data_IF_990514656405
#
_entry.id   IF_990514656405
#
_cell.length_a   1.000
_cell.length_b   1.000
_cell.length_c   1.000
_cell.angle_alpha   90.00
_cell.angle_beta   90.00
_cell.angle_gamma   90.00
#
_symmetry.space_group_name_H-M   'P 1'
#
loop_
_entity.id
_entity.type
_entity.pdbx_description
1 polymer ?
#
# COMPACT_ATOMS: atom_id res chain seq x y z
N UNK A 1 -4.64 14.20 4.22
CA UNK A 1 -5.99 13.32 4.51
C UNK A 1 -6.01 12.38 4.88
N UNK A 2 -5.02 11.70 3.76
CA UNK A 2 -5.08 10.00 3.92
C UNK A 2 -4.06 9.32 4.94
N UNK A 3 -3.49 10.19 5.69
CA UNK A 3 -3.22 10.04 7.53
C UNK A 3 -3.65 10.48 8.56
N UNK A 4 -5.07 10.75 8.18
CA UNK A 4 -6.13 11.37 9.59
C UNK A 4 -7.28 10.55 9.40
N UNK A 5 -7.37 10.52 8.16
CA UNK A 5 -8.44 8.98 8.10
C UNK A 5 -8.63 7.96 8.59
N UNK A 6 -7.82 6.93 9.00
CA UNK A 6 -7.80 5.95 9.99
C UNK A 6 -7.90 6.10 11.40
N UNK A 7 -7.51 7.35 11.51
CA UNK A 7 -7.33 7.97 13.15
C UNK A 7 -8.88 8.45 13.09
N UNK A 8 -9.72 8.15 12.29
CA UNK A 8 -10.85 9.15 12.65
C UNK A 8 -11.95 8.42 11.61
N UNK A 9 -12.43 8.78 10.85
CA UNK A 9 -13.61 8.06 9.74
C UNK A 9 -13.44 6.73 10.03
N UNK A 10 -12.33 5.88 9.78
CA UNK A 10 -12.45 3.98 10.11
C UNK A 10 -12.52 3.65 11.09
N UNK A 11 -12.23 4.20 12.44
CA UNK A 11 -12.91 4.24 13.53
C UNK A 11 -14.12 3.98 13.98
N UNK A 12 -14.57 5.05 13.23
CA UNK A 12 -16.59 4.54 12.83
C UNK A 12 -16.74 3.62 12.74
N UNK A 13 -16.25 2.84 11.74
CA UNK A 13 -16.51 1.72 10.71
C UNK A 13 -16.08 1.40 9.40
N UNK A 14 -16.77 0.38 8.78
CA UNK A 14 -16.72 0.82 7.38
C UNK A 14 -16.87 1.88 6.36
N UNK A 15 -15.86 1.99 5.46
CA UNK A 15 -16.94 2.72 4.65
C UNK A 15 -16.00 2.12 2.44
N UNK A 16 -17.02 2.85 1.75
CA UNK A 16 -16.43 2.50 0.32
C UNK A 16 -15.18 3.23 -0.13
N UNK A 17 -14.76 2.37 -1.06
CA UNK A 17 -12.87 3.02 -1.21
C UNK A 17 -13.25 2.59 -2.59
N UNK A 18 -12.97 3.21 -3.61
CA UNK A 18 -12.17 3.06 -4.86
C UNK A 18 -10.79 3.64 -5.03
N UNK A 19 -10.01 2.32 -5.31
CA UNK A 19 -8.70 2.40 -5.24
C UNK A 19 -8.04 3.50 -6.57
N UNK A 20 -7.50 4.26 -6.51
CA UNK A 20 -7.28 5.18 -8.31
C UNK A 20 -5.70 4.28 -7.87
N UNK A 21 -5.66 4.00 -8.95
CA UNK A 21 -4.20 3.40 -9.37
C UNK A 21 -3.44 3.63 -10.82
N UNK A 22 -2.59 4.11 -10.98
CA UNK A 22 -2.27 4.90 -12.47
C UNK A 22 -0.82 5.74 -12.34
N UNK A 23 -0.21 5.29 -13.93
CA UNK A 23 1.03 6.28 -13.11
C UNK A 23 0.84 7.67 -14.05
N UNK A 24 1.68 8.39 -12.47
CA UNK A 24 1.60 10.12 -13.21
C UNK A 24 2.22 10.53 -14.20
N UNK A 25 2.53 9.73 -15.23
CA UNK A 25 3.24 10.02 -16.73
C UNK A 25 1.61 9.83 -17.50
N UNK A 26 1.08 8.91 -17.39
CA UNK A 26 -0.18 8.94 -18.39
C UNK A 26 -1.51 9.60 -18.14
N UNK A 27 -1.65 10.72 -17.16
CA UNK A 27 -2.55 11.42 -17.42
C UNK A 27 -2.77 12.84 -17.82
N UNK A 28 -1.48 12.63 -18.59
CA UNK A 28 -1.30 14.38 -19.37
C UNK A 28 -1.89 14.59 -20.40
N UNK A 29 -1.86 12.96 -21.04
CA UNK A 29 -2.90 12.97 -22.71
C UNK A 29 -4.27 13.08 -22.42
N UNK A 30 -4.71 12.30 -21.36
CA UNK A 30 -6.48 12.08 -21.22
C UNK A 30 -7.10 13.02 -20.33
N UNK A 31 -6.51 14.19 -19.90
CA UNK A 31 -6.89 15.26 -19.14
C UNK A 31 -6.64 16.75 -19.59
N UNK A 32 -6.00 16.38 -20.64
CA UNK A 32 -5.81 18.14 -21.55
C UNK A 32 -7.62 19.15 -21.31
N UNK A 33 -8.23 18.02 -20.81
CA UNK A 33 -9.81 18.75 -21.06
C UNK A 33 -10.11 18.80 -19.48
N UNK A 34 -9.60 18.18 -18.58
CA UNK A 34 -10.37 18.23 -17.41
C UNK A 34 -10.43 19.68 -16.72
N UNK A 35 -11.56 19.82 -16.18
CA UNK A 35 -12.04 21.33 -15.72
C UNK A 35 -10.51 21.69 -14.40
N UNK A 36 -10.11 20.36 -14.02
CA UNK A 36 -9.43 20.95 -12.35
C UNK A 36 -7.99 20.00 -12.45
N UNK A 37 -7.15 19.35 -13.57
CA UNK A 37 -5.79 19.05 -13.29
C UNK A 37 -5.44 18.54 -12.24
N UNK A 38 -6.71 17.63 -11.66
CA UNK A 38 -6.43 16.69 -10.64
C UNK A 38 -5.23 15.44 -10.76
N UNK A 39 -4.35 15.52 -10.37
CA UNK A 39 -3.22 14.58 -10.77
C UNK A 39 -3.18 13.97 -9.16
N UNK A 40 -3.04 12.42 -9.41
CA UNK A 40 -2.90 11.79 -8.00
C UNK A 40 -1.90 11.97 -7.52
N UNK A 41 -1.20 12.74 -6.28
CA UNK A 41 -0.17 13.33 -5.62
C UNK A 41 0.51 12.32 -4.79
N UNK A 42 -0.16 11.12 -4.83
CA UNK A 42 0.64 10.01 -4.17
C UNK A 42 1.59 9.09 -4.92
N UNK A 43 2.36 8.54 -4.50
CA UNK A 43 2.86 7.60 -5.59
C UNK A 43 2.07 5.97 -5.31
N UNK A 44 2.23 5.46 -6.39
CA UNK A 44 1.36 4.00 -6.86
C UNK A 44 1.97 3.15 -5.54
N UNK A 45 2.71 3.23 -4.50
CA UNK A 45 3.00 2.37 -3.38
C UNK A 45 1.96 2.89 -2.31
N UNK A 46 2.11 3.86 -2.08
CA UNK A 46 0.98 4.47 -1.34
C UNK A 46 -0.29 4.29 -1.37
N UNK A 47 -0.80 4.28 -3.18
CA UNK A 47 -2.65 3.82 -3.35
C UNK A 47 -2.36 2.58 -2.94
N UNK A 48 -1.51 1.10 -3.51
CA UNK A 48 -1.41 -0.14 -2.75
C UNK A 48 -1.38 -0.11 -1.24
N UNK A 49 -1.05 0.65 -1.22
CA UNK A 49 -0.98 0.76 0.61
C UNK A 49 -2.31 1.25 1.54
N UNK A 50 -2.58 1.95 0.83
CA UNK A 50 -4.67 2.34 1.29
C UNK A 50 -5.38 1.39 1.04
N UNK A 51 -5.27 0.62 -0.17
CA UNK A 51 -6.42 -0.77 0.25
C UNK A 51 -6.16 -2.01 1.25
N UNK A 52 -4.99 -1.37 2.18
CA UNK A 52 -5.02 -2.21 3.77
C UNK A 52 -5.44 -1.84 4.62
N UNK A 53 -4.70 0.00 4.67
CA UNK A 53 -4.72 0.56 5.57
C UNK A 53 -6.33 1.00 5.72
N UNK A 54 -7.18 1.41 4.43
CA UNK A 54 -8.52 1.69 4.71
C UNK A 54 -9.47 0.64 5.17
N UNK A 55 -10.67 0.22 6.04
CA UNK A 55 -11.52 -0.32 6.01
C UNK A 55 -12.39 -0.49 5.66
N UNK A 56 -12.47 -1.28 4.78
CA UNK A 56 -13.45 -1.33 3.28
C UNK A 56 -13.79 -2.74 2.66
N UNK A 57 -14.50 -3.17 3.07
CA UNK A 57 -15.10 -4.11 2.36
C UNK A 57 -15.56 -4.59 1.62
N UNK A 58 -15.78 -3.55 0.75
CA UNK A 58 -16.34 -3.21 -0.92
C UNK A 58 -15.20 -2.33 -1.66
N UNK A 59 -14.44 -2.86 -2.33
CA UNK A 59 -13.15 -1.67 -2.66
C UNK A 59 -13.18 -2.07 -4.38
N UNK A 60 -13.00 -0.76 -5.21
CA UNK A 60 -13.13 -0.87 -6.51
C UNK A 60 -12.09 -0.41 -7.09
N UNK A 61 -11.04 -1.61 -7.85
CA UNK A 61 -9.79 -0.91 -8.62
C UNK A 61 -10.21 -0.18 -9.53
N UNK A 62 -9.88 1.02 -9.84
CA UNK A 62 -10.54 2.49 -11.05
C UNK A 62 -8.80 2.10 -11.79
N UNK A 63 -8.71 1.87 -12.53
CA UNK A 63 -7.58 1.75 -13.48
C UNK A 63 -7.78 3.06 -14.49
N UNK A 64 -6.64 3.78 -13.97
CA UNK A 64 -7.21 5.41 -14.73
C UNK A 64 -6.85 5.52 -16.59
N UNK A 65 -6.06 4.18 -16.87
CA UNK A 65 -5.54 4.23 -18.13
C UNK A 65 -6.12 2.95 -18.84
N UNK A 66 -6.22 2.88 -20.19
CA UNK A 66 -7.03 1.31 -20.76
C UNK A 66 -6.02 0.62 -20.01
N UNK A 67 -6.91 -0.83 -19.80
CA UNK A 67 -6.90 -2.13 -19.45
C UNK A 67 -5.44 -3.19 -20.28
N UNK A 68 -5.74 -2.12 -21.88
CA UNK A 68 -4.80 -2.75 -23.08
C UNK A 68 -3.37 -2.46 -22.57
N UNK A 69 -3.18 -0.83 -21.53
CA UNK A 69 -2.04 -0.33 -22.03
C UNK A 69 -0.88 -1.02 -20.52
N UNK A 70 -1.83 -1.79 -19.92
CA UNK A 70 -0.72 -2.49 -18.85
C UNK A 70 0.50 -2.78 -19.39
N UNK A 71 1.35 -2.42 -19.01
CA UNK A 71 2.99 -2.79 -19.53
C UNK A 71 3.79 -3.83 -18.76
N UNK A 72 2.95 -4.48 -17.82
CA UNK A 72 3.24 -6.07 -17.32
C UNK A 72 4.08 -5.19 -15.44
N UNK A 73 3.57 -4.48 -15.25
CA UNK A 73 3.75 -4.18 -13.58
C UNK A 73 3.47 -5.30 -12.82
N UNK A 74 4.78 -5.35 -12.06
CA UNK A 74 4.78 -6.83 -11.50
C UNK A 74 4.09 -6.44 -10.12
N UNK A 75 3.63 -5.21 -9.67
CA UNK A 75 3.13 -4.61 -8.54
C UNK A 75 1.43 -5.22 -8.54
N UNK A 76 1.05 -5.76 -9.53
CA UNK A 76 -0.38 -5.56 -10.15
C UNK A 76 -1.16 -7.37 -9.51
N UNK A 77 0.02 -7.86 -9.65
CA UNK A 77 -0.31 -9.28 -8.61
C UNK A 77 -0.58 -8.86 -6.94
N UNK A 78 -0.57 -7.67 -6.59
CA UNK A 78 -0.65 -7.20 -5.08
C UNK A 78 -2.37 -7.64 -5.13
N UNK A 79 -2.98 -6.89 -6.12
CA UNK A 79 -4.08 -6.88 -6.15
C UNK A 79 -5.17 -8.09 -6.62
N UNK A 80 -4.35 -9.20 -7.05
CA UNK A 80 -4.68 -10.37 -7.30
C UNK A 80 -4.77 -10.98 -5.84
N UNK A 81 -3.66 -10.88 -4.76
CA UNK A 81 -4.09 -11.41 -3.34
C UNK A 81 -4.81 -10.46 -2.41
N UNK A 82 -5.14 -9.07 -2.69
CA UNK A 82 -5.45 -8.20 -1.87
C UNK A 82 -6.82 -9.23 -1.47
N UNK A 83 -7.05 -8.97 -0.11
CA UNK A 83 -8.71 -9.22 0.66
C UNK A 83 -9.01 -7.82 1.09
N UNK A 84 -10.59 -8.22 1.22
CA UNK A 84 -11.61 -6.94 1.55
C UNK A 84 -11.84 -6.70 3.25
N UNK A 85 -11.83 -8.45 3.57
CA UNK A 85 -12.64 -9.05 5.08
C UNK A 85 -11.05 -9.54 5.62
N UNK A 86 -11.04 -9.16 6.85
CA UNK A 86 -9.93 -9.39 7.71
C UNK A 86 -10.43 -9.80 9.21
N UNK A 87 -9.13 -11.07 9.55
CA UNK A 87 -9.52 -11.94 11.10
C UNK A 87 -9.29 -11.20 12.00
N UNK A 88 -8.23 -10.44 11.79
CA UNK A 88 -7.12 -9.37 12.97
C UNK A 88 -6.39 -8.14 11.95
N UNK A 89 -6.90 -7.47 12.51
CA UNK A 89 -6.12 -5.62 12.45
C UNK A 89 -5.28 -5.33 13.64
N UNK A 90 -4.16 -4.85 13.05
CA UNK A 90 -2.97 -3.69 14.64
C UNK A 90 -2.77 -2.77 13.75
N UNK A 91 -2.82 -1.88 14.65
CA UNK A 91 -2.08 -0.74 14.31
C UNK A 91 -0.51 -0.68 15.23
N UNK A 92 0.47 -0.63 13.92
CA UNK A 92 1.93 -1.11 14.06
C UNK A 92 2.67 0.14 14.94
N UNK A 93 2.19 1.04 13.80
CA UNK A 93 2.58 2.67 14.69
C UNK A 93 2.22 3.46 13.77
N UNK A 94 1.49 4.84 14.56
CA UNK A 94 1.13 5.82 13.39
C UNK A 94 1.10 7.27 14.69
N UNK A 95 1.05 8.41 13.94
CA UNK A 95 0.70 9.50 14.36
C UNK A 95 -0.43 10.44 13.58
N UNK A 96 -1.48 10.71 13.84
CA UNK A 96 -2.66 11.33 13.12
C UNK A 96 -1.46 12.40 12.51
N UNK A 97 -1.98 12.58 11.13
CA UNK A 97 -1.35 13.66 10.18
C UNK A 97 -0.26 13.04 9.69
N UNK A 98 0.26 12.90 10.10
CA UNK A 98 2.28 12.35 9.59
C UNK A 98 2.21 11.18 8.91
N UNK A 99 1.74 9.88 9.38
CA UNK A 99 2.13 8.78 8.96
C UNK A 99 0.87 7.20 9.90
N UNK A 100 0.97 6.15 9.28
CA UNK A 100 0.45 5.08 9.84
C UNK A 100 1.21 3.62 9.38
N UNK A 101 1.18 2.55 10.47
CA UNK A 101 1.81 1.51 9.79
C UNK A 101 0.67 0.65 10.63
N UNK A 102 0.10 0.02 9.81
CA UNK A 102 -1.25 -1.89 10.35
C UNK A 102 -0.63 -2.64 9.81
N UNK A 103 -1.24 -3.90 10.16
CA UNK A 103 -0.66 -5.01 9.91
C UNK A 103 -2.63 -5.76 9.79
N UNK A 104 -2.74 -6.80 8.76
CA UNK A 104 -4.10 -7.24 8.77
C UNK A 104 -4.08 -8.38 8.20
N UNK A 105 -4.63 -9.59 9.10
CA UNK A 105 -4.89 -10.93 8.99
C UNK A 105 -6.11 -11.57 8.07
N UNK A 106 -5.83 -12.18 7.36
CA UNK A 106 -6.60 -13.16 6.26
C UNK A 106 -6.27 -14.27 6.44
N UNK A 107 -7.02 -15.21 7.03
CA UNK A 107 -6.54 -16.74 7.07
C UNK A 107 -4.84 -16.83 7.40
N UNK A 108 -3.95 -17.74 6.45
CA UNK A 108 -2.56 -17.71 6.65
C UNK A 108 -1.62 -16.68 6.19
N UNK A 109 -2.36 -15.47 5.56
CA UNK A 109 -1.71 -14.57 5.29
C UNK A 109 -1.95 -13.31 6.00
N UNK A 110 -0.56 -12.41 6.12
CA UNK A 110 -1.00 -11.08 6.75
C UNK A 110 -0.44 -9.79 5.53
N UNK A 111 -0.81 -8.81 5.57
CA UNK A 111 -0.75 -7.48 4.27
C UNK A 111 -0.52 -6.89 5.39
N UNK A 112 0.65 -6.23 5.30
CA UNK A 112 0.94 -5.07 6.05
C UNK A 112 1.28 -3.59 5.07
N UNK A 113 1.02 -2.66 5.48
CA UNK A 113 1.29 -1.49 4.69
C UNK A 113 1.44 0.11 5.56
N UNK A 114 2.26 0.69 5.26
CA UNK A 114 2.78 2.16 5.71
C UNK A 114 2.55 3.30 4.64
N UNK A 115 2.32 4.31 4.93
CA UNK A 115 1.71 5.27 4.29
C UNK A 115 2.48 6.88 5.40
N UNK A 116 3.04 7.06 4.57
CA UNK A 116 3.48 9.13 4.93
C UNK A 116 2.92 10.18 4.67
N UNK A 117 2.74 11.16 5.06
CA UNK A 117 1.99 12.59 4.39
C UNK A 117 3.32 13.15 3.08
N UNK A 118 3.54 14.51 3.06
CA UNK A 118 4.04 15.34 2.57
C UNK A 118 5.49 15.20 2.80
N UNK A 119 5.68 14.38 3.90
CA UNK A 119 7.44 14.66 4.40
C UNK A 119 7.89 12.77 4.18
N UNK A 120 9.33 13.04 3.53
CA UNK A 120 9.81 11.76 3.51
C UNK A 120 10.18 11.05 5.11
N UNK A 121 9.74 10.06 4.92
CA UNK A 121 9.79 9.28 6.51
C UNK A 121 10.72 7.98 6.41
N UNK A 122 11.31 7.64 7.66
CA UNK A 122 11.56 6.15 8.07
C UNK A 122 10.54 5.88 9.29
N UNK A 123 9.96 4.53 8.90
CA UNK A 123 8.85 3.75 9.66
C UNK A 123 9.38 2.62 10.00
N UNK A 124 9.97 2.19 11.41
CA UNK A 124 10.12 0.93 11.65
C UNK A 124 8.96 0.35 12.18
N UNK A 125 9.02 -0.98 11.04
CA UNK A 125 7.77 -2.40 11.42
C UNK A 125 8.73 -3.49 11.66
N UNK A 126 7.76 -3.90 13.38
CA UNK A 126 8.07 -5.02 14.07
C UNK A 126 7.22 -6.18 13.25
N UNK A 127 7.35 -7.39 13.16
CA UNK A 127 6.85 -8.31 13.06
C UNK A 127 6.37 -9.35 13.80
N UNK A 128 6.40 -9.17 15.25
CA UNK A 128 6.11 -9.67 16.34
C UNK A 128 5.08 -10.08 16.63
N UNK A 129 3.94 -9.82 15.50
CA UNK A 129 2.85 -10.50 15.24
C UNK A 129 2.53 -11.64 15.20
N UNK A 130 3.57 -12.03 13.92
CA UNK A 130 3.36 -13.13 13.44
C UNK A 130 3.74 -14.56 14.17
N UNK A 131 3.36 -15.49 13.90
CA UNK A 131 3.88 -17.00 14.44
C UNK A 131 5.17 -17.46 15.39
N UNK A 132 5.35 -16.95 16.35
CA UNK A 132 6.98 -17.83 16.83
C UNK A 132 7.66 -18.87 16.40
N UNK A 133 8.94 -19.05 15.77
CA UNK A 133 9.39 -20.17 15.52
C UNK A 133 8.91 -20.49 13.88
N UNK A 134 7.75 -19.89 13.13
CA UNK A 134 7.42 -20.19 11.87
C UNK A 134 8.29 -19.10 11.02
N UNK A 135 8.43 -19.85 9.49
CA UNK A 135 9.10 -18.36 8.49
C UNK A 135 7.68 -18.36 7.50
N UNK A 136 7.79 -17.20 6.75
CA UNK A 136 7.19 -16.06 6.17
C UNK A 136 8.03 -15.67 4.93
N UNK A 137 7.37 -15.72 3.97
CA UNK A 137 7.47 -15.22 2.54
C UNK A 137 6.68 -13.85 2.75
N UNK A 138 7.99 -12.48 2.67
CA UNK A 138 7.56 -11.42 2.66
C UNK A 138 7.89 -10.68 1.29
N UNK A 139 6.78 -10.53 0.44
CA UNK A 139 6.55 -9.77 -0.74
C UNK A 139 6.39 -7.98 -0.57
N UNK A 140 7.50 -7.70 -0.66
CA UNK A 140 7.69 -5.69 -0.12
C UNK A 140 6.99 -5.02 -2.07
N UNK A 141 6.06 -4.09 -1.80
CA UNK A 141 5.63 -3.11 -3.10
C UNK A 141 6.20 -2.27 -2.58
N UNK A 142 6.84 -1.65 -2.48
CA UNK A 142 7.31 0.31 -2.39
C UNK A 142 7.88 1.35 -3.22
N UNK A 143 7.65 2.28 -2.78
CA UNK A 143 8.47 3.54 -3.84
C UNK A 143 9.91 2.88 -4.16
N UNK A 144 10.17 3.08 -5.62
CA UNK A 144 11.22 2.47 -6.18
C UNK A 144 12.16 3.97 -6.67
N UNK A 145 12.82 3.96 -7.11
CA UNK A 145 13.97 4.80 -8.07
C UNK A 145 14.07 4.80 -9.37
N UNK A 146 14.79 5.73 -9.77
CA UNK A 146 15.34 5.54 -11.55
C UNK A 146 16.00 4.00 -11.68
N UNK A 147 15.75 3.40 -11.07
CA UNK A 147 16.91 2.05 -11.70
C UNK A 147 15.41 1.17 -11.65
N UNK A 148 13.94 1.76 -11.30
CA UNK A 148 12.99 0.63 -11.57
C UNK A 148 12.27 1.30 -12.62
N UNK A 149 12.46 1.00 -13.96
CA UNK A 149 12.07 0.55 -15.24
C UNK A 149 10.02 0.74 -15.42
N UNK A 150 9.65 0.46 -14.82
CA UNK A 150 8.01 0.27 -14.83
C UNK A 150 7.78 1.66 -14.79
N UNK A 151 6.66 1.95 -15.29
CA UNK A 151 5.78 3.14 -15.65
C UNK A 151 5.57 3.61 -14.31
N UNK A 152 5.02 2.89 -13.14
CA UNK A 152 4.79 3.18 -11.92
C UNK A 152 5.85 3.57 -10.83
N UNK A 153 6.82 2.68 -11.26
CA UNK A 153 8.16 2.65 -10.65
C UNK A 153 8.12 2.29 -9.32
N UNK A 154 7.50 1.36 -8.90
CA UNK A 154 6.81 0.58 -7.69
C UNK A 154 8.04 -0.65 -7.98
N UNK A 155 8.99 -0.96 -6.80
CA UNK A 155 10.09 -1.69 -6.19
C UNK A 155 8.78 -2.76 -5.87
N UNK A 156 9.46 -4.15 -6.36
CA UNK A 156 8.80 -5.59 -5.67
C UNK A 156 10.03 -6.09 -5.29
N UNK A 157 10.29 -6.59 -3.89
CA UNK A 157 11.07 -7.38 -3.60
C UNK A 157 10.66 -8.45 -2.55
N UNK A 158 11.56 -9.88 -2.50
CA UNK A 158 10.81 -10.70 -1.75
C UNK A 158 11.87 -11.07 -0.80
N UNK A 159 11.81 -11.63 0.61
CA UNK A 159 12.61 -11.80 1.45
C UNK A 159 11.80 -12.88 2.47
N UNK A 160 13.07 -14.06 3.37
CA UNK A 160 12.34 -14.48 4.35
C UNK A 160 11.96 -13.75 5.43
N UNK A 161 10.88 -13.91 6.46
CA UNK A 161 11.06 -13.39 7.42
C UNK A 161 10.85 -14.07 8.53
N UNK A 162 10.35 -13.73 9.72
CA UNK A 162 10.03 -14.29 11.44
C UNK A 162 9.56 -13.43 12.12
N UNK A 163 8.92 -13.84 13.26
CA UNK A 163 8.69 -12.63 14.67
C UNK A 163 9.38 -11.57 14.84
N UNK A 164 10.62 -12.22 15.04
CA UNK A 164 12.08 -11.32 15.47
C UNK A 164 12.51 -10.55 14.47
N UNK A 165 11.78 -10.36 13.36
CA UNK A 165 12.02 -9.72 12.05
C UNK A 165 11.80 -8.37 12.45
N UNK A 166 12.49 -7.16 12.32
CA UNK A 166 12.27 -5.79 12.17
C UNK A 166 13.06 -4.98 10.87
N UNK A 167 11.95 -4.33 10.26
CA UNK A 167 12.55 -3.55 8.88
C UNK A 167 12.51 -1.75 8.85
N UNK A 168 12.89 -1.22 8.69
CA UNK A 168 13.01 0.44 8.43
C UNK A 168 12.76 0.58 6.84
N UNK A 169 11.23 0.85 7.06
CA UNK A 169 10.69 1.48 5.49
C UNK A 169 11.20 3.09 5.39
N UNK A 170 11.91 2.96 4.23
CA UNK A 170 12.15 4.65 3.66
C UNK A 170 11.03 5.04 2.50
N UNK A 171 10.11 5.47 3.13
CA UNK A 171 8.65 6.11 2.50
C UNK A 171 8.74 7.41 1.66
N UNK A 172 9.51 7.69 0.48
CA UNK A 172 8.92 8.72 -0.13
C UNK A 172 8.05 9.72 0.18
N UNK A 173 7.97 11.66 -0.15
CA UNK A 173 6.99 12.03 0.25
C UNK A 173 5.14 12.08 -0.17
N UNK A 174 4.46 11.64 0.46
CA UNK A 174 3.30 11.41 0.19
C UNK A 174 3.46 9.66 -0.52
N UNK A 175 4.67 8.83 -0.47
CA UNK A 175 4.64 7.54 -0.37
C UNK A 175 4.57 6.41 0.35
N UNK A 176 3.95 4.92 0.25
CA UNK A 176 3.84 4.06 1.10
C UNK A 176 4.30 2.63 0.62
N UNK A 177 4.36 1.79 1.32
CA UNK A 177 4.61 0.73 1.34
C UNK A 177 3.44 -0.44 1.59
N UNK A 178 3.50 -1.62 0.60
CA UNK A 178 2.47 -2.50 1.32
C UNK A 178 3.14 -4.28 1.22
N UNK A 179 2.75 -4.77 1.56
CA UNK A 179 4.14 -6.09 1.78
C UNK A 179 2.50 -7.56 1.99
N UNK A 180 2.83 -8.85 1.81
CA UNK A 180 2.10 -9.63 1.95
C UNK A 180 3.26 -10.86 2.55
N UNK A 181 2.72 -11.22 3.80
CA UNK A 181 3.15 -12.07 4.04
C UNK A 181 2.62 -13.17 4.37
N UNK A 182 3.16 -14.59 3.45
CA UNK A 182 2.65 -15.73 3.47
C UNK A 182 3.13 -16.65 4.03
N UNK A 183 3.22 -17.67 4.83
CA UNK A 183 3.46 -18.76 6.18
C UNK A 183 3.67 -19.81 4.98
N UNK A 184 5.40 -20.33 5.28
CA UNK A 184 5.70 -21.33 4.41
C UNK A 184 5.48 -22.46 5.27
#
# INVERSE_FOLDING_TARGET
>A
MNTVLPFTRFIAGAADYTIPYYSRRDLKPHLKNAPDNKVLINTPAHQLALSVIYYSPLQYLYWYDNPEDVGGEPEIAFFDQLKTVWDDSRVLSGEIGSYIAMARKNSDQWFVAAITNNQKRIVEVSFDFLEPGRKYRLTMYSDGDNRVKTRTQVKVTTQLITSKTKLSLHLQPRGGCAMIATLL
#
